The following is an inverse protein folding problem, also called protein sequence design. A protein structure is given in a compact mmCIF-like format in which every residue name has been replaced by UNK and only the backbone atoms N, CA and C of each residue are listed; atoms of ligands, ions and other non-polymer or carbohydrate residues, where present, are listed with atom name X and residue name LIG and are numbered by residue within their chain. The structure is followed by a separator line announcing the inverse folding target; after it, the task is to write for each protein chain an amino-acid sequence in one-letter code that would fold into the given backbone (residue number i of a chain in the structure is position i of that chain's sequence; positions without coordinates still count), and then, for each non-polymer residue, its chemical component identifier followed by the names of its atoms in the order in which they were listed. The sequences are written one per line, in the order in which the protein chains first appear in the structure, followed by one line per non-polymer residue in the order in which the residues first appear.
data_IF_820951404536
#
_entry.id   IF_820951404536
#
_cell.length_a   1.000
_cell.length_b   1.000
_cell.length_c   1.000
_cell.angle_alpha   90.00
_cell.angle_beta   90.00
_cell.angle_gamma   90.00
#
_symmetry.space_group_name_H-M   'P 1'
#
loop_
_entity.id
_entity.type
_entity.pdbx_description
1 polymer ?
#
# COMPACT_ATOMS: atom_id res chain seq x y z
N UNK A 1 -20.40 -12.11 4.13
CA UNK A 1 -18.98 -11.44 4.31
C UNK A 1 -18.30 -12.50 5.50
N UNK A 2 -16.89 -12.71 4.78
CA UNK A 2 -16.14 -14.37 4.73
C UNK A 2 -15.15 -13.30 5.71
N UNK A 3 -13.93 -14.31 6.36
CA UNK A 3 -13.11 -13.65 7.18
C UNK A 3 -11.89 -13.10 7.02
N UNK A 4 -12.11 -13.57 4.93
CA UNK A 4 -11.22 -12.78 3.96
C UNK A 4 -11.54 -11.60 3.73
N UNK A 5 -12.90 -10.81 3.96
CA UNK A 5 -13.51 -9.63 4.19
C UNK A 5 -12.73 -8.69 4.76
N UNK A 6 -12.39 -9.60 6.41
CA UNK A 6 -12.55 -8.29 7.16
C UNK A 6 -10.87 -8.31 7.49
N UNK A 7 -10.21 -8.96 7.04
CA UNK A 7 -8.83 -9.48 6.71
C UNK A 7 -8.38 -8.16 5.72
N UNK A 8 -9.21 -7.81 4.73
CA UNK A 8 -8.66 -6.79 3.61
C UNK A 8 -9.13 -5.63 3.97
N UNK A 9 -10.37 -5.39 5.14
CA UNK A 9 -10.24 -4.17 5.57
C UNK A 9 -8.81 -3.82 6.41
N UNK A 10 -8.67 -4.94 7.69
CA UNK A 10 -7.96 -4.38 8.38
C UNK A 10 -6.34 -3.93 7.63
N UNK A 11 -6.01 -4.55 6.26
CA UNK A 11 -4.55 -4.62 5.32
C UNK A 11 -4.84 -2.86 5.07
N UNK A 12 -6.45 -2.30 4.79
CA UNK A 12 -6.57 -1.10 4.17
C UNK A 12 -6.42 -0.31 5.10
N UNK A 13 -6.67 -0.72 6.36
CA UNK A 13 -6.70 0.68 7.68
C UNK A 13 -5.27 0.67 8.07
N UNK A 14 -4.46 -0.38 8.01
CA UNK A 14 -3.16 -0.34 7.78
C UNK A 14 -2.20 0.69 7.13
N UNK A 15 -2.45 0.08 5.63
CA UNK A 15 -1.85 1.11 4.50
C UNK A 15 -2.30 2.72 4.80
N UNK A 16 -3.16 3.09 4.89
CA UNK A 16 -3.87 4.39 5.03
C UNK A 16 -3.72 4.90 6.22
N UNK A 17 -3.55 4.75 7.06
CA UNK A 17 -2.82 4.41 8.49
C UNK A 17 -1.21 5.29 8.70
N UNK A 18 -0.45 3.93 7.88
CA UNK A 18 0.96 4.40 7.46
C UNK A 18 1.31 5.40 6.51
N UNK A 19 0.53 5.34 5.25
CA UNK A 19 0.63 6.28 4.09
C UNK A 19 0.20 7.58 4.97
N UNK A 20 -0.79 7.70 5.28
CA UNK A 20 -1.03 9.64 6.56
C UNK A 20 0.52 9.90 6.90
N UNK A 21 0.99 8.79 7.92
CA UNK A 21 1.85 9.35 8.85
C UNK A 21 3.40 9.43 7.87
N UNK A 22 3.41 9.06 6.79
CA UNK A 22 4.94 9.22 5.91
C UNK A 22 4.48 10.60 5.34
N UNK A 23 3.48 11.21 5.37
CA UNK A 23 3.00 12.45 5.43
C UNK A 23 4.16 13.65 5.78
N UNK A 24 4.67 14.31 5.30
CA UNK A 24 5.97 15.21 6.33
C UNK A 24 5.13 16.43 6.93
N UNK A 25 4.14 16.98 5.70
CA UNK A 25 3.42 18.10 6.50
C UNK A 25 2.07 17.90 6.82
N UNK A 26 2.32 16.53 7.33
CA UNK A 26 0.77 16.37 8.02
C UNK A 26 0.43 17.20 9.61
N UNK A 27 -0.55 17.51 9.88
CA UNK A 27 -0.80 18.89 10.98
C UNK A 27 -0.33 17.61 12.65
N UNK A 28 0.47 18.37 13.15
CA UNK A 28 1.17 17.64 14.53
C UNK A 28 -0.18 16.95 15.19
N UNK A 29 -1.23 17.37 15.13
CA UNK A 29 -2.25 17.33 16.37
C UNK A 29 -2.74 15.96 15.73
N UNK A 30 -3.31 15.99 14.15
CA UNK A 30 -3.61 14.64 13.44
C UNK A 30 -2.87 13.37 13.49
N UNK A 31 -1.54 13.81 13.36
CA UNK A 31 0.13 12.86 13.78
C UNK A 31 -0.17 12.50 14.82
N UNK A 32 -0.35 13.01 16.22
CA UNK A 32 -0.34 12.20 17.19
C UNK A 32 -1.32 11.43 17.58
N UNK A 33 -2.94 11.67 17.11
CA UNK A 33 -3.94 10.84 16.93
C UNK A 33 -3.80 9.56 16.24
N UNK A 34 -2.94 10.36 14.91
CA UNK A 34 -3.27 8.44 14.13
C UNK A 34 -1.82 8.47 14.64
N UNK A 35 -0.96 8.22 15.70
CA UNK A 35 0.30 7.78 16.01
C UNK A 35 -0.54 6.56 17.17
N UNK A 36 -2.02 7.09 18.08
CA UNK A 36 -2.41 6.55 19.11
C UNK A 36 -3.30 5.52 18.01
N UNK A 37 -3.97 5.58 17.26
CA UNK A 37 -4.53 4.56 16.53
C UNK A 37 -3.90 3.63 16.37
N UNK A 38 -2.23 3.52 15.68
CA UNK A 38 -1.22 2.69 15.60
C UNK A 38 -0.88 2.33 16.68
N UNK A 39 -0.92 2.70 17.96
CA UNK A 39 -0.26 2.02 19.26
C UNK A 39 -1.70 1.26 20.01
N UNK A 40 -2.57 1.45 19.80
CA UNK A 40 -4.33 0.70 20.29
C UNK A 40 -4.60 -0.19 19.22
N UNK A 41 -4.43 -0.08 17.87
CA UNK A 41 -4.25 -1.02 16.78
C UNK A 41 -3.10 -2.28 17.24
N UNK A 42 -1.99 -2.08 17.93
CA UNK A 42 -0.87 -3.25 18.02
C UNK A 42 -0.97 -3.82 19.32
N UNK A 43 -1.98 -2.91 20.24
CA UNK A 43 -2.42 -3.66 21.75
C UNK A 43 -3.50 -4.49 21.76
N UNK A 44 -4.58 -4.39 20.47
CA UNK A 44 -5.78 -5.14 20.55
C UNK A 44 -4.99 -6.62 20.94
N UNK A 45 -6.33 -7.28 21.21
CA UNK A 45 -6.68 -8.69 21.39
C UNK A 45 -6.59 -9.62 20.55
N UNK A 46 -6.69 -8.91 19.07
CA UNK A 46 -6.64 -9.33 17.75
C UNK A 46 -5.44 -10.06 17.62
N UNK A 47 -5.79 -11.36 17.01
CA UNK A 47 -4.90 -12.37 16.44
C UNK A 47 -4.09 -11.87 15.17
N UNK A 48 -4.87 -11.59 14.07
CA UNK A 48 -5.04 -11.18 12.84
C UNK A 48 -4.06 -9.91 13.08
N UNK A 49 -4.99 -9.39 13.20
CA UNK A 49 -4.33 -7.53 13.39
C UNK A 49 -2.07 -7.60 14.55
N UNK A 50 -2.16 -8.51 15.47
CA UNK A 50 -0.72 -8.61 15.84
C UNK A 50 0.13 -9.33 14.49
N UNK A 51 -0.63 -10.15 13.96
CA UNK A 51 0.15 -10.82 12.63
C UNK A 51 0.71 -9.44 11.74
N UNK A 52 -0.38 -8.98 11.59
CA UNK A 52 -0.41 -8.24 10.45
C UNK A 52 0.58 -6.93 10.62
N UNK A 53 1.15 -6.25 11.65
CA UNK A 53 1.83 -5.40 12.48
C UNK A 53 3.25 -6.16 12.48
N UNK A 54 3.21 -7.51 12.74
CA UNK A 54 4.51 -8.46 12.62
C UNK A 54 5.25 -8.23 11.45
N UNK A 55 4.36 -8.88 10.47
CA UNK A 55 4.72 -8.71 8.98
C UNK A 55 5.66 -7.38 8.73
N UNK A 56 4.57 -6.20 9.17
CA UNK A 56 5.18 -5.01 8.84
C UNK A 56 6.27 -4.60 9.52
N UNK A 57 6.15 -4.91 10.95
CA UNK A 57 7.42 -4.43 11.31
C UNK A 57 8.92 -5.27 10.49
N UNK A 58 8.85 -6.40 9.89
CA UNK A 58 9.77 -7.16 9.22
C UNK A 58 9.43 -6.60 7.93
N UNK A 59 9.01 -5.69 7.59
CA UNK A 59 8.72 -5.53 5.58
C UNK A 59 8.82 -6.50 4.89
N UNK A 60 8.03 -7.39 5.22
CA UNK A 60 7.43 -8.83 4.91
C UNK A 60 5.81 -9.02 4.59
N UNK A 61 5.21 -7.94 5.31
CA UNK A 61 3.97 -8.05 4.54
C UNK A 61 3.66 -8.02 3.02
N UNK A 62 2.79 -9.02 2.58
CA UNK A 62 2.72 -9.07 1.04
C UNK A 62 1.35 -8.96 1.16
N UNK A 63 0.42 -8.26 0.34
CA UNK A 63 -1.21 -8.23 0.13
C UNK A 63 -1.58 -9.18 -0.73
N UNK A 64 -2.44 -9.97 0.13
CA UNK A 64 -3.08 -11.22 -0.65
C UNK A 64 -3.65 -10.55 -2.43
N UNK A 65 -4.15 -9.56 -2.78
CA UNK A 65 -4.50 -8.80 -3.79
C UNK A 65 -3.52 -9.07 -4.64
N UNK A 66 -2.26 -9.44 -4.65
CA UNK A 66 -0.86 -9.39 -5.30
C UNK A 66 -0.87 -10.98 -6.24
N UNK A 67 -1.61 -12.09 -5.78
CA UNK A 67 -1.65 -13.23 -5.77
C UNK A 67 -2.61 -13.85 -6.70
N UNK A 68 -3.54 -13.25 -7.20
CA UNK A 68 -4.28 -13.17 -8.63
C UNK A 68 -4.22 -12.89 -10.60
N UNK A 69 -2.51 -12.47 -10.41
CA UNK A 69 -1.81 -12.69 -11.16
C UNK A 69 -0.81 -13.54 -11.60
N UNK A 70 -1.61 -14.72 -11.70
CA UNK A 70 -0.69 -15.57 -11.98
C UNK A 70 -1.19 -16.56 -13.55
N UNK A 71 -0.90 -16.28 -14.75
CA UNK A 71 -0.86 -17.20 -16.12
C UNK A 71 -2.60 -17.77 -16.76
N UNK A 72 -2.07 -17.37 -17.98
CA UNK A 72 -2.35 -17.83 -18.99
C UNK A 72 -1.29 -17.16 -20.20
N UNK A 73 -0.33 -17.65 -20.09
CA UNK A 73 0.37 -17.05 -21.71
C UNK A 73 -0.26 -17.80 -22.96
N UNK A 74 -0.45 -16.92 -23.98
CA UNK A 74 -0.26 -16.97 -25.42
C UNK A 74 -0.10 -15.74 -26.13
N UNK A 75 0.61 -15.93 -27.02
CA UNK A 75 1.03 -14.95 -27.72
C UNK A 75 0.58 -14.28 -29.11
N UNK A 76 1.65 -13.24 -29.38
CA UNK A 76 1.36 -12.69 -30.79
C UNK A 76 0.59 -11.63 -31.04
N UNK A 77 1.77 -10.13 -30.34
CA UNK A 77 2.01 -9.22 -31.97
C UNK A 77 2.05 -7.77 -31.62
N UNK A 78 3.42 -7.72 -32.01
CA UNK A 78 3.98 -6.00 -31.73
C UNK A 78 3.47 -5.11 -33.11
N UNK A 79 3.52 -3.94 -33.37
CA UNK A 79 4.26 -3.11 -32.28
C UNK A 79 3.84 -1.75 -31.71
N UNK A 80 4.46 -0.73 -30.94
CA UNK A 80 3.72 0.53 -30.61
C UNK A 80 4.81 1.02 -30.19
N UNK A 81 6.37 1.16 -30.37
CA UNK A 81 7.62 2.44 -30.34
C UNK A 81 6.51 4.05 -29.94
N UNK A 82 7.17 4.44 -28.71
CA UNK A 82 7.20 5.86 -28.75
C UNK A 82 8.39 6.36 -28.16
N UNK A 83 9.45 6.57 -29.37
CA UNK A 83 11.21 6.66 -28.39
C UNK A 83 10.81 8.69 -27.72
N UNK A 84 11.77 8.37 -26.76
CA UNK A 84 12.26 9.98 -26.36
C UNK A 84 12.78 11.00 -27.67
N UNK A 85 12.12 12.05 -27.57
CA UNK A 85 12.63 12.95 -28.20
C UNK A 85 12.42 14.01 -27.74
N UNK A 86 13.14 14.68 -26.51
CA UNK A 86 13.99 16.08 -26.84
C UNK A 86 14.23 16.81 -27.70
N UNK A 87 13.32 17.67 -28.32
CA UNK A 87 13.59 18.95 -29.22
C UNK A 87 13.80 20.64 -28.97
N UNK A 88 14.46 21.06 -28.63
CA UNK A 88 14.53 22.67 -27.96
C UNK A 88 13.62 23.12 -28.85
N UNK A 89 12.94 24.36 -28.21
CA UNK A 89 12.60 25.89 -29.23
C UNK A 89 13.27 26.97 -29.28
N UNK A 90 13.42 27.74 -30.15
CA UNK A 90 14.24 28.89 -29.64
C UNK A 90 13.10 30.17 -29.82
N UNK A 91 14.33 30.98 -29.38
CA UNK A 91 14.27 32.64 -29.33
C UNK A 91 12.93 33.24 -29.88
N UNK A 92 12.13 34.05 -29.74
CA UNK A 92 11.36 35.88 -29.84
C UNK A 92 12.20 36.71 -28.81
#
# INVERSE_FOLDING_TARGET
MGDDDLDELYEDVVDALQGSLKVPTLNPRLRSRLELCRKVMRECDDSYCKELWEQEDRGQRRRRREDESGSSSDSEAQPGGSKKQRLELPLA
#
